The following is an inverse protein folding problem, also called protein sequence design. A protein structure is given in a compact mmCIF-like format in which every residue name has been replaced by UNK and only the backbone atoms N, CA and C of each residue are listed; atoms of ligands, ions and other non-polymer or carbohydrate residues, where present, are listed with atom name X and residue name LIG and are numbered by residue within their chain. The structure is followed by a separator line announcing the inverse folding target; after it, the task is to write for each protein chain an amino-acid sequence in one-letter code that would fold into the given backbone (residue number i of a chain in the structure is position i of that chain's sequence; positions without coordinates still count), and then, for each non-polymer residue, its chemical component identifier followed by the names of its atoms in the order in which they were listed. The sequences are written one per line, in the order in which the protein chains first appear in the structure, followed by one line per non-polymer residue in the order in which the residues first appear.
data_IF_827594067475
#
_entry.id   IF_827594067475
#
_cell.length_a   1.000
_cell.length_b   1.000
_cell.length_c   1.000
_cell.angle_alpha   90.00
_cell.angle_beta   90.00
_cell.angle_gamma   90.00
#
_symmetry.space_group_name_H-M   'P 1'
#
loop_
_entity.id
_entity.type
_entity.pdbx_description
1 polymer ?
#
# COMPACT_ATOMS: atom_id res chain seq x y z
N UNK A 1 15.94 11.91 -19.75
CA UNK A 1 15.04 10.23 -19.58
C UNK A 1 15.08 10.02 -18.12
N UNK A 2 15.94 9.08 -17.49
CA UNK A 2 16.25 8.85 -16.05
C UNK A 2 15.60 9.20 -15.39
N UNK A 3 15.82 10.39 -15.12
CA UNK A 3 15.39 11.49 -13.87
C UNK A 3 13.31 11.60 -14.21
N UNK A 4 13.18 11.78 -15.40
CA UNK A 4 11.80 11.58 -15.34
C UNK A 4 11.23 10.59 -14.76
N UNK A 5 11.89 9.39 -15.22
CA UNK A 5 11.43 7.91 -14.70
C UNK A 5 11.04 7.69 -12.82
N UNK A 6 12.59 8.70 -12.52
CA UNK A 6 12.84 8.72 -11.04
C UNK A 6 11.63 9.48 -10.65
N UNK A 7 11.69 10.37 -11.08
CA UNK A 7 10.24 11.46 -10.44
C UNK A 7 9.20 10.42 -10.42
N UNK A 8 8.96 9.85 -11.58
CA UNK A 8 7.75 9.12 -11.65
C UNK A 8 7.69 7.85 -10.76
N UNK A 9 8.49 7.46 -10.17
CA UNK A 9 8.41 6.63 -8.85
C UNK A 9 8.71 6.93 -7.71
N UNK A 10 9.01 7.87 -7.85
CA UNK A 10 8.72 8.79 -6.27
C UNK A 10 7.22 9.43 -6.10
N UNK A 11 6.16 9.92 -7.31
CA UNK A 11 5.24 10.25 -7.37
C UNK A 11 4.49 8.75 -7.09
N UNK A 12 4.59 8.14 -7.82
CA UNK A 12 3.57 6.45 -7.55
C UNK A 12 3.89 6.15 -6.40
N UNK A 13 5.06 5.93 -5.97
CA UNK A 13 5.20 4.99 -4.56
C UNK A 13 5.22 5.91 -3.29
N UNK A 14 4.97 6.92 -3.76
CA UNK A 14 4.40 8.33 -2.33
C UNK A 14 2.74 8.09 -2.15
N UNK A 15 1.94 8.58 -3.40
CA UNK A 15 0.54 7.65 -3.59
C UNK A 15 0.12 6.62 -2.91
N UNK A 16 0.79 5.62 -2.97
CA UNK A 16 0.50 4.10 -2.29
C UNK A 16 1.23 4.44 -1.42
N UNK A 17 2.21 5.24 -0.58
CA UNK A 17 2.11 5.70 0.84
C UNK A 17 1.25 6.34 1.18
N UNK A 18 0.58 6.69 1.18
CA UNK A 18 -0.50 8.03 1.21
C UNK A 18 -1.65 7.28 1.62
N UNK A 19 -1.76 6.05 0.47
CA UNK A 19 -2.99 5.44 0.79
C UNK A 19 -2.81 4.75 1.58
N UNK A 20 -1.81 4.11 2.11
CA UNK A 20 -1.79 3.16 3.48
C UNK A 20 -1.41 4.08 4.55
N UNK A 21 -1.36 5.04 4.45
CA UNK A 21 -1.26 5.35 6.10
C UNK A 21 -2.32 6.18 5.93
N UNK A 22 -3.04 6.77 5.18
CA UNK A 22 -4.32 7.18 5.20
C UNK A 22 -5.67 6.15 5.80
N UNK A 23 -5.30 5.21 5.68
CA UNK A 23 -5.92 3.87 6.10
C UNK A 23 -5.76 3.66 7.49
N UNK A 24 -4.59 4.09 7.99
CA UNK A 24 -3.39 3.69 9.45
C UNK A 24 -4.51 4.87 10.27
N UNK A 25 -4.49 6.35 10.03
CA UNK A 25 -4.22 7.28 10.76
C UNK A 25 -5.65 8.18 10.54
N UNK A 26 -6.66 7.83 9.58
CA UNK A 26 -7.72 8.42 9.53
C UNK A 26 -8.98 7.16 9.38
N UNK A 27 -9.31 6.31 8.29
CA UNK A 27 -10.38 5.76 8.08
C UNK A 27 -10.68 4.61 8.81
N UNK A 28 -9.22 3.44 9.22
CA UNK A 28 -9.59 3.07 10.41
C UNK A 28 -10.20 2.95 11.57
N UNK A 29 -9.63 4.03 12.09
CA UNK A 29 -9.87 4.98 13.35
C UNK A 29 -11.08 5.47 13.11
N UNK A 30 -11.43 6.02 12.39
CA UNK A 30 -12.96 6.56 11.95
C UNK A 30 -14.20 5.58 12.15
N UNK A 31 -13.84 4.41 11.19
CA UNK A 31 -14.77 3.02 10.77
C UNK A 31 -14.62 2.53 12.48
N UNK A 32 -13.48 2.50 13.05
CA UNK A 32 -13.85 1.98 14.74
C UNK A 32 -15.08 2.33 15.26
N UNK A 33 -15.18 3.69 15.17
CA UNK A 33 -16.64 4.53 15.56
C UNK A 33 -18.09 4.11 14.98
N UNK A 34 -17.93 3.29 14.27
CA UNK A 34 -19.08 2.94 13.35
C UNK A 34 -19.51 1.82 14.50
N UNK A 35 -20.47 1.08 14.04
CA UNK A 35 -21.43 -0.21 14.85
C UNK A 35 -20.92 -1.32 13.60
N UNK A 36 -20.97 -2.23 14.05
CA UNK A 36 -20.53 -3.62 13.16
C UNK A 36 -20.84 -3.59 11.81
N UNK A 37 -22.07 -3.70 11.45
CA UNK A 37 -22.96 -3.54 10.62
C UNK A 37 -22.31 -3.33 9.97
N UNK A 38 -22.03 -0.91 9.85
CA UNK A 38 -21.68 -0.02 9.03
C UNK A 38 -20.47 -0.39 8.57
N UNK A 39 -19.43 -1.23 9.84
CA UNK A 39 -18.04 -1.61 9.32
C UNK A 39 -17.66 -2.52 8.47
N UNK A 40 -18.84 -3.72 8.57
CA UNK A 40 -18.61 -4.06 7.62
C UNK A 40 -18.75 -4.20 6.40
N UNK A 41 -19.69 -3.93 6.18
CA UNK A 41 -20.54 -3.25 4.85
C UNK A 41 -19.71 -2.24 3.89
N UNK A 42 -19.01 -1.11 4.87
CA UNK A 42 -18.10 -0.03 4.07
C UNK A 42 -16.70 -1.30 3.72
N UNK A 43 -15.91 -1.87 4.56
CA UNK A 43 -14.69 -2.35 4.68
C UNK A 43 -15.13 -3.24 2.98
N UNK A 44 -16.16 -3.96 2.73
CA UNK A 44 -16.84 -4.55 1.93
C UNK A 44 -16.56 -4.03 0.40
N UNK A 45 -17.63 -2.93 0.56
CA UNK A 45 -17.16 -1.91 -0.47
C UNK A 45 -15.84 -1.19 -0.86
N UNK A 46 -15.22 -0.89 0.32
CA UNK A 46 -13.78 -0.34 -0.41
C UNK A 46 -13.04 -1.73 -0.92
N UNK A 47 -12.85 -2.93 -0.72
CA UNK A 47 -12.64 -3.63 -0.94
C UNK A 47 -12.65 -4.04 -2.61
N UNK A 48 -14.24 -4.12 -3.15
CA UNK A 48 -14.28 -4.00 -4.25
C UNK A 48 -14.26 -2.98 -4.93
N UNK A 49 -13.80 -1.51 -4.80
CA UNK A 49 -13.64 -0.09 -5.21
C UNK A 49 -12.71 0.00 -5.64
N UNK A 50 -11.44 -0.17 -4.66
CA UNK A 50 -10.49 -0.57 -4.87
C UNK A 50 -9.65 -0.88 -6.33
N UNK A 51 -10.35 -1.80 -6.45
CA UNK A 51 -9.79 -2.45 -7.84
C UNK A 51 -9.95 -1.87 -9.37
N UNK A 52 -9.84 -0.90 -9.59
CA UNK A 52 -9.82 -0.06 -10.58
C UNK A 52 -8.56 0.60 -11.38
N UNK A 53 -8.58 0.83 -12.46
CA UNK A 53 -7.67 1.23 -13.32
C UNK A 53 -6.38 2.29 -12.76
N UNK A 54 -7.28 3.08 -12.00
CA UNK A 54 -6.76 4.27 -11.12
C UNK A 54 -5.31 3.15 -10.54
N UNK A 55 -5.81 2.65 -9.46
CA UNK A 55 -5.59 1.80 -8.54
C UNK A 55 -4.05 1.41 -9.25
N UNK A 56 -4.47 0.43 -9.95
CA UNK A 56 -3.91 -0.46 -10.61
C UNK A 56 -2.46 0.63 -11.33
N UNK A 57 -2.76 1.35 -11.90
CA UNK A 57 -1.75 2.40 -12.20
C UNK A 57 -0.40 2.72 -11.12
N UNK A 58 -1.42 3.24 -9.81
CA UNK A 58 -0.46 4.23 -8.65
C UNK A 58 0.15 2.77 -8.04
N UNK A 59 -0.61 1.36 -7.80
CA UNK A 59 -0.04 0.27 -6.78
C UNK A 59 0.97 -0.35 -7.99
N UNK A 60 0.23 -0.79 -9.17
CA UNK A 60 1.80 -1.31 -9.56
C UNK A 60 2.54 -0.63 -10.79
N UNK A 61 2.30 0.57 -11.02
CA UNK A 61 2.75 1.20 -11.68
C UNK A 61 4.09 1.73 -11.23
N UNK A 62 3.87 2.00 -9.67
CA UNK A 62 4.94 2.09 -9.19
C UNK A 62 6.07 0.98 -8.80
N UNK A 63 6.03 0.14 -8.62
CA UNK A 63 7.05 -0.90 -8.77
C UNK A 63 7.69 -0.92 -10.26
N UNK A 64 6.82 -0.83 -11.21
CA UNK A 64 7.26 -0.82 -12.84
C UNK A 64 8.16 0.41 -12.94
N UNK A 65 7.75 1.60 -12.26
CA UNK A 65 8.70 2.72 -12.53
C UNK A 65 10.15 3.13 -11.61
N UNK A 66 9.73 2.36 -10.31
CA UNK A 66 11.22 2.08 -9.91
C UNK A 66 12.02 1.03 -10.37
N UNK A 67 11.78 -0.47 -11.13
CA UNK A 67 12.42 -0.88 -11.77
C UNK A 67 13.18 -0.11 -12.50
N UNK A 68 12.14 0.51 -13.91
CA UNK A 68 12.93 1.09 -14.78
C UNK A 68 13.58 2.38 -14.60
N UNK A 69 13.57 3.13 -13.31
CA UNK A 69 14.45 4.15 -12.55
C UNK A 69 15.92 3.43 -12.38
N UNK A 70 15.70 2.27 -11.66
CA UNK A 70 17.30 1.33 -11.22
C UNK A 70 17.23 1.01 -12.23
N UNK A 71 16.78 0.27 -13.53
CA UNK A 71 17.80 0.01 -14.79
C UNK A 71 18.54 1.27 -15.60
N UNK A 72 17.85 2.35 -15.50
CA UNK A 72 17.82 3.81 -16.19
C UNK A 72 18.97 4.42 -15.47
N UNK A 73 19.56 4.02 -14.25
CA UNK A 73 19.85 5.13 -13.45
C UNK A 73 21.71 4.77 -13.44
N UNK A 74 22.64 5.19 -14.22
CA UNK A 74 24.22 5.21 -13.81
C UNK A 74 24.41 6.07 -12.65
N UNK A 75 23.94 6.47 -12.18
CA UNK A 75 24.48 7.15 -10.58
C UNK A 75 24.55 6.18 -10.03
N UNK A 76 26.15 5.80 -8.81
CA UNK A 76 26.38 4.85 -8.03
C UNK A 76 25.88 5.51 -6.68
N UNK A 77 25.03 6.93 -6.59
CA UNK A 77 25.33 7.10 -5.05
C UNK A 77 23.81 6.99 -5.42
N UNK A 78 22.90 7.21 -6.38
CA UNK A 78 20.81 7.11 -6.12
C UNK A 78 20.61 5.78 -6.45
N UNK A 79 21.74 4.77 -6.94
CA UNK A 79 21.58 3.13 -7.17
C UNK A 79 21.17 2.28 -6.05
N UNK A 80 22.08 2.32 -4.69
CA UNK A 80 21.53 1.61 -3.33
C UNK A 80 20.33 2.45 -2.71
N UNK A 81 19.96 3.44 -2.88
CA UNK A 81 18.42 4.14 -2.25
C UNK A 81 17.32 3.49 -3.59
N UNK A 82 17.61 3.44 -4.60
CA UNK A 82 16.28 2.43 -5.65
C UNK A 82 16.64 1.26 -5.48
N UNK A 83 17.18 0.92 -5.07
CA UNK A 83 17.36 -0.95 -4.71
C UNK A 83 16.35 -1.10 -3.48
N UNK A 84 16.85 -0.46 -2.49
CA UNK A 84 16.39 -0.40 -0.98
C UNK A 84 14.69 0.29 -1.18
N UNK A 85 14.52 1.27 -2.20
CA UNK A 85 13.15 1.94 -2.43
C UNK A 85 12.08 0.60 -3.11
N UNK A 86 12.77 -0.39 -4.19
CA UNK A 86 12.15 -1.26 -4.51
C UNK A 86 12.13 -2.40 -3.36
N UNK A 87 12.81 -3.04 -2.81
CA UNK A 87 12.53 -4.24 -2.22
C UNK A 87 11.89 -3.48 -0.76
N UNK A 88 11.96 -2.39 -0.12
CA UNK A 88 10.84 -2.15 0.57
C UNK A 88 9.44 -1.90 0.05
N UNK A 89 8.92 -1.67 -1.20
CA UNK A 89 7.80 -1.54 -1.75
C UNK A 89 6.86 -2.73 -1.98
N UNK A 90 8.36 -3.81 -2.51
CA UNK A 90 7.67 -5.02 -2.86
C UNK A 90 7.47 -5.70 -1.52
N UNK A 91 7.99 -5.64 -0.54
CA UNK A 91 7.78 -6.30 0.44
C UNK A 91 6.12 -5.49 1.27
N UNK A 92 6.45 -4.25 1.38
CA UNK A 92 5.37 -3.97 1.63
C UNK A 92 4.00 -3.84 0.82
N UNK A 93 4.04 -3.52 -0.24
CA UNK A 93 3.12 -3.28 -0.80
C UNK A 93 2.42 -4.24 -1.64
N UNK A 94 3.60 -5.36 -2.55
CA UNK A 94 2.83 -6.97 -2.82
C UNK A 94 2.89 -7.94 -1.72
N UNK A 95 3.85 -8.23 -0.90
CA UNK A 95 3.82 -9.28 -0.23
C UNK A 95 2.82 -9.50 1.15
N UNK A 96 3.07 -8.03 1.82
CA UNK A 96 1.87 -8.08 2.55
C UNK A 96 0.65 -8.16 2.46
N UNK A 97 0.68 -7.08 1.35
CA UNK A 97 -0.49 -7.41 0.81
C UNK A 97 -1.34 -8.80 0.12
N UNK A 98 -0.65 -9.38 -0.44
CA UNK A 98 -0.83 -10.60 -1.05
C UNK A 98 -0.89 -11.79 0.31
N UNK A 99 -0.42 -12.05 0.99
CA UNK A 99 -0.20 -12.68 1.90
C UNK A 99 -0.95 -12.47 3.36
N UNK A 100 -0.90 -11.34 3.57
CA UNK A 100 -2.00 -11.07 4.88
C UNK A 100 -3.59 -10.06 4.47
N UNK A 101 -3.18 -9.15 3.84
CA UNK A 101 -4.49 -8.39 3.55
C UNK A 101 -5.35 -8.83 2.14
N UNK A 102 -5.46 -9.19 1.23
CA UNK A 102 -6.08 -9.64 0.27
C UNK A 102 -7.07 -11.01 0.84
N UNK A 103 -6.29 -11.87 1.69
CA UNK A 103 -6.99 -12.89 3.09
C UNK A 103 -8.10 -12.71 3.74
N UNK A 104 -8.03 -11.66 4.28
CA UNK A 104 -8.50 -11.06 5.04
C UNK A 104 -9.76 -10.29 4.93
N UNK A 105 -9.38 -9.80 3.29
CA UNK A 105 -10.93 -9.45 2.41
C UNK A 105 -11.32 -10.52 1.65
N UNK A 106 -10.82 -11.36 1.37
CA UNK A 106 -11.66 -12.33 0.71
C UNK A 106 -12.83 -13.10 2.63
N UNK A 107 -12.08 -13.26 2.79
CA UNK A 107 -12.95 -14.06 4.25
C UNK A 107 -13.82 -12.97 4.71
N UNK A 108 -13.69 -11.41 5.16
CA UNK A 108 -14.56 -10.40 5.35
C UNK A 108 -16.04 -10.98 4.21
N UNK A 109 -15.13 -10.66 2.94
CA UNK A 109 -16.54 -10.73 2.02
C UNK A 109 -17.09 -11.83 1.67
N UNK A 110 -16.97 -12.81 1.71
CA UNK A 110 -17.44 -14.40 2.33
C UNK A 110 -18.07 -14.94 3.28
N UNK A 111 -17.56 -14.14 4.24
CA UNK A 111 -18.12 -14.14 5.81
C UNK A 111 -19.83 -14.16 5.88
N UNK A 112 -20.44 -14.81 6.33
CA UNK A 112 -21.76 -14.71 6.20
C UNK A 112 -22.28 -15.04 8.15
N UNK A 113 -23.10 -14.56 8.46
CA UNK A 113 -23.60 -14.53 9.54
C UNK A 113 -23.69 -12.87 10.39
N UNK A 114 -23.44 -12.77 11.59
CA UNK A 114 -23.54 -11.68 12.88
C UNK A 114 -22.44 -10.62 11.82
N UNK A 115 -22.58 -9.64 12.12
CA UNK A 115 -21.35 -8.43 11.77
C UNK A 115 -20.69 -8.24 12.96
N UNK A 116 -20.69 -8.65 14.16
CA UNK A 116 -19.83 -8.95 15.21
C UNK A 116 -18.90 -9.76 15.29
N UNK A 117 -18.88 -11.17 14.78
CA UNK A 117 -18.18 -12.08 14.91
C UNK A 117 -16.97 -11.62 13.19
N UNK A 118 -17.81 -11.19 12.64
CA UNK A 118 -17.16 -10.79 11.07
C UNK A 118 -15.95 -10.18 11.71
N UNK A 119 -16.24 -8.67 11.99
CA UNK A 119 -15.59 -7.45 12.63
C UNK A 119 -14.47 -8.00 13.24
N UNK A 120 -14.48 -8.80 14.71
CA UNK A 120 -13.70 -9.15 15.74
C UNK A 120 -12.61 -10.11 14.95
N UNK A 121 -13.03 -11.21 14.08
CA UNK A 121 -11.61 -11.80 12.91
C UNK A 121 -10.94 -10.75 12.28
N UNK A 122 -11.12 -9.78 11.75
CA UNK A 122 -10.94 -9.03 10.75
C UNK A 122 -10.34 -7.80 10.98
N UNK A 123 -10.68 -6.98 12.05
CA UNK A 123 -10.34 -5.36 12.11
C UNK A 123 -8.81 -5.48 12.44
N UNK A 124 -8.59 -5.78 13.74
CA UNK A 124 -7.38 -5.82 14.86
C UNK A 124 -6.17 -6.44 13.39
N UNK A 125 -6.18 -7.59 12.90
CA UNK A 125 -5.15 -8.21 11.94
C UNK A 125 -4.95 -6.92 11.17
N UNK A 126 -6.16 -6.69 10.29
CA UNK A 126 -5.73 -6.39 9.02
C UNK A 126 -5.58 -4.87 9.27
N UNK A 127 -5.60 -3.91 10.26
CA UNK A 127 -4.89 -2.73 10.86
C UNK A 127 -3.41 -2.88 11.34
N UNK A 128 -3.20 -4.04 11.61
CA UNK A 128 -1.47 -4.28 12.24
C UNK A 128 -1.13 -4.33 11.22
N UNK A 129 -1.80 -5.10 10.18
CA UNK A 129 -0.52 -5.75 8.78
C UNK A 129 -0.78 -4.47 8.18
N UNK A 130 -1.68 -3.31 8.18
CA UNK A 130 -1.52 -2.31 7.20
C UNK A 130 -0.56 -0.85 7.48
N UNK A 131 -0.57 -1.29 9.14
CA UNK A 131 0.65 -0.05 9.32
C UNK A 131 2.08 -0.74 9.04
N UNK A 132 1.96 -2.16 8.85
CA UNK A 132 2.97 -2.55 8.09
C UNK A 132 3.29 -1.64 7.13
N UNK A 133 2.62 -2.10 6.21
CA UNK A 133 2.20 -1.75 4.40
C UNK A 133 3.00 -0.58 4.44
N UNK A 134 1.81 0.69 5.44
CA UNK A 134 2.61 2.28 5.55
C UNK A 134 3.63 2.37 5.92
N UNK A 135 4.22 2.10 6.88
CA UNK A 135 6.07 1.97 7.40
C UNK A 135 6.45 1.56 5.93
N UNK A 136 6.78 0.55 5.59
CA UNK A 136 7.49 -0.30 4.32
C UNK A 136 7.36 0.85 3.56
N UNK A 137 6.09 1.32 2.66
CA UNK A 137 6.11 1.91 1.56
C UNK A 137 6.41 3.27 1.99
N UNK A 138 6.39 4.24 3.63
CA UNK A 138 6.82 5.50 2.84
C UNK A 138 8.26 5.42 3.41
N UNK A 139 8.97 4.19 3.74
CA UNK A 139 10.24 4.32 4.14
C UNK A 139 11.01 3.99 2.72
N UNK A 140 9.88 3.18 1.43
CA UNK A 140 10.26 3.02 0.32
C UNK A 140 10.15 4.61 -0.43
N UNK A 141 9.01 5.26 -0.26
CA UNK A 141 8.93 6.40 -0.78
C UNK A 141 10.27 7.50 -0.08
N UNK A 142 10.62 7.80 1.18
CA UNK A 142 12.41 8.27 1.87
C UNK A 142 13.13 7.95 0.86
N UNK A 143 13.52 6.40 0.59
CA UNK A 143 14.78 6.08 -0.14
C UNK A 143 14.90 6.48 -1.75
N UNK A 144 13.46 6.52 -2.40
CA UNK A 144 13.66 6.80 -4.09
C UNK A 144 13.70 8.66 -3.67
N UNK A 145 13.04 9.24 -3.10
CA UNK A 145 13.63 10.70 -3.07
C UNK A 145 14.92 11.15 -2.65
N UNK A 146 15.49 10.18 -1.36
CA UNK A 146 16.88 10.36 -1.10
C UNK A 146 17.56 10.46 -2.74
N UNK A 147 17.40 8.83 -3.46
CA UNK A 147 18.04 8.73 -4.05
C UNK A 147 17.91 9.83 -5.15
N UNK A 148 16.74 10.41 -5.21
CA UNK A 148 16.37 11.59 -5.93
C UNK A 148 16.97 12.98 -6.07
N UNK A 149 17.94 12.78 -5.07
CA UNK A 149 18.69 14.27 -4.45
C UNK A 149 20.12 14.28 -4.99
N UNK A 150 20.49 12.50 -4.71
CA UNK A 150 21.73 12.32 -4.89
C UNK A 150 22.24 11.79 -5.89
#
# INVERSE_FOLDING_TARGET
MTEVLHVVAVVLTGLSAGLFATFSYVVMPGLRRADDATFVQTMRSINVAILNPVFAVVFGGAAVALVAALVATWSMDARPWLIVALLLYVAGAFVVTGAVNIPLNDALASGAGAPAPLRQSFEARWVLFNHVRAVLTVAAFASATIGLVV
#
